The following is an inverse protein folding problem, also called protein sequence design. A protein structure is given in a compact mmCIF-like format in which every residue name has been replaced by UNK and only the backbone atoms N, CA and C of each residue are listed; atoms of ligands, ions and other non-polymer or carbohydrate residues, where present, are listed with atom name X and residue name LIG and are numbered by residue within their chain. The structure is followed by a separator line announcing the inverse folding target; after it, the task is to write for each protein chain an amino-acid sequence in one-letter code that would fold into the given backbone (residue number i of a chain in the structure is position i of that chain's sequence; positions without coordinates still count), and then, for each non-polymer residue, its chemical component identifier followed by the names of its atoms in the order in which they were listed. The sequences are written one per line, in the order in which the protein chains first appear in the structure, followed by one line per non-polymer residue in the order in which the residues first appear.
data_IF_773877196037
#
_entry.id   IF_773877196037
#
_cell.length_a   1.000
_cell.length_b   1.000
_cell.length_c   1.000
_cell.angle_alpha   90.00
_cell.angle_beta   90.00
_cell.angle_gamma   90.00
#
_symmetry.space_group_name_H-M   'P 1'
#
loop_
_entity.id
_entity.type
_entity.pdbx_description
1 polymer ?
#
# COMPACT_ATOMS: atom_id res chain seq x y z
N UNK A 1 -35.11 30.53 64.00
CA UNK A 1 -35.12 29.89 63.20
C UNK A 1 -33.84 30.25 62.20
N UNK A 2 -33.15 28.55 61.59
CA UNK A 2 -32.07 29.05 61.10
C UNK A 2 -31.95 28.68 60.10
N UNK A 3 -31.79 29.26 58.65
CA UNK A 3 -31.71 29.55 57.50
C UNK A 3 -30.77 28.66 56.91
N UNK A 4 -30.69 27.62 56.35
CA UNK A 4 -29.75 26.81 56.36
C UNK A 4 -29.89 26.87 54.32
N UNK A 5 -28.19 27.77 54.22
CA UNK A 5 -28.16 27.52 52.67
C UNK A 5 -27.22 26.54 51.73
N UNK A 6 -28.07 25.62 51.34
CA UNK A 6 -28.00 24.46 50.48
C UNK A 6 -26.99 25.20 49.19
N UNK A 7 -25.83 25.36 48.92
CA UNK A 7 -25.14 25.67 47.97
C UNK A 7 -25.18 24.21 46.92
N UNK A 8 -25.67 24.29 46.09
CA UNK A 8 -25.66 23.26 44.82
C UNK A 8 -23.95 23.62 44.00
N UNK A 9 -22.69 22.35 43.85
CA UNK A 9 -22.31 22.42 43.34
C UNK A 9 -22.72 21.88 41.84
N UNK A 10 -22.43 22.89 40.91
CA UNK A 10 -22.91 22.20 39.23
C UNK A 10 -21.80 21.93 39.20
N UNK A 11 -20.86 20.60 38.71
CA UNK A 11 -19.98 19.59 38.10
C UNK A 11 -20.46 20.08 36.65
N UNK A 12 -19.30 21.45 36.24
CA UNK A 12 -18.98 21.46 35.10
C UNK A 12 -18.46 19.70 34.37
N UNK A 13 -18.46 19.34 33.55
CA UNK A 13 -18.46 17.98 33.17
C UNK A 13 -17.29 18.60 31.71
N UNK A 14 -15.92 18.70 32.23
CA UNK A 14 -15.13 19.30 31.27
C UNK A 14 -15.37 18.55 29.98
N UNK A 15 -15.92 19.47 28.90
CA UNK A 15 -15.99 19.01 27.31
C UNK A 15 -14.56 17.94 26.88
N UNK A 16 -14.57 16.94 26.20
CA UNK A 16 -13.16 16.43 26.05
C UNK A 16 -12.58 17.36 24.66
N UNK A 17 -11.19 17.58 25.26
CA UNK A 17 -10.86 18.32 24.25
C UNK A 17 -10.79 17.80 22.78
N UNK A 18 -10.89 18.36 21.58
CA UNK A 18 -10.58 18.35 20.22
C UNK A 18 -9.70 17.38 20.25
N UNK A 19 -8.74 17.45 21.02
CA UNK A 19 -7.35 16.57 21.00
C UNK A 19 -7.55 14.72 21.10
N UNK A 20 -8.40 14.70 22.18
CA UNK A 20 -9.18 13.41 22.41
C UNK A 20 -10.04 12.62 21.05
N UNK A 21 -10.31 13.74 20.25
CA UNK A 21 -11.82 13.18 19.14
C UNK A 21 -10.82 12.81 18.14
N UNK A 22 -9.43 13.18 17.44
CA UNK A 22 -8.69 13.31 16.42
C UNK A 22 -7.51 12.49 16.63
N UNK A 23 -7.19 11.66 15.42
CA UNK A 23 -5.82 11.04 15.35
C UNK A 23 -4.65 11.43 14.45
N UNK A 24 -3.62 11.94 14.56
CA UNK A 24 -2.95 12.10 13.50
C UNK A 24 -1.91 11.20 12.89
N UNK A 25 -2.16 11.25 11.02
CA UNK A 25 -1.29 10.70 10.31
C UNK A 25 -0.33 10.81 9.43
N UNK A 26 0.65 10.31 9.40
CA UNK A 26 1.62 11.34 8.74
C UNK A 26 1.58 10.33 7.14
N UNK A 27 1.53 11.28 6.02
CA UNK A 27 1.58 10.80 4.51
C UNK A 27 2.65 11.49 3.81
N UNK A 28 2.66 11.07 2.52
CA UNK A 28 3.64 11.28 1.79
C UNK A 28 2.96 12.45 1.02
N UNK A 29 3.33 13.47 0.82
CA UNK A 29 2.37 14.83 -0.22
C UNK A 29 1.83 14.21 -1.41
N UNK A 30 2.24 13.37 -2.71
CA UNK A 30 2.23 12.71 -3.52
C UNK A 30 0.71 11.76 -3.30
N UNK A 31 0.54 10.84 -2.37
CA UNK A 31 -0.10 10.25 -1.88
C UNK A 31 -1.57 10.57 -1.50
N UNK A 32 -1.14 11.88 -0.57
CA UNK A 32 -2.53 12.83 0.16
C UNK A 32 -3.30 13.50 -1.02
N UNK A 33 -2.40 14.16 -2.35
CA UNK A 33 -2.85 14.71 -3.44
C UNK A 33 -3.67 13.46 -4.28
N UNK A 34 -3.06 12.55 -4.25
CA UNK A 34 -3.87 11.38 -5.01
C UNK A 34 -5.40 11.05 -4.18
N UNK A 35 -5.02 11.08 -3.20
CA UNK A 35 -6.28 10.25 -2.20
C UNK A 35 -7.24 11.92 -2.47
N UNK A 36 -7.20 12.70 -1.83
CA UNK A 36 -7.69 14.13 -2.09
C UNK A 36 -8.69 14.07 -3.51
N UNK A 37 -7.56 14.00 -4.50
CA UNK A 37 -8.22 14.13 -5.81
C UNK A 37 -9.57 13.02 -6.29
N UNK A 38 -9.04 11.79 -5.72
CA UNK A 38 -9.77 10.80 -5.70
C UNK A 38 -11.09 11.26 -5.18
N UNK A 39 -10.86 11.14 -3.75
CA UNK A 39 -12.00 11.40 -3.01
C UNK A 39 -13.48 12.08 -3.23
N UNK A 40 -12.36 13.45 -4.39
CA UNK A 40 -13.26 14.50 -4.22
C UNK A 40 -14.44 15.42 -3.95
N UNK A 41 -14.18 15.23 -2.42
CA UNK A 41 -14.91 15.34 -1.84
C UNK A 41 -16.01 14.66 -0.82
N UNK A 42 -16.28 13.36 -1.50
CA UNK A 42 -16.78 12.15 -0.29
C UNK A 42 -16.21 11.73 0.68
N UNK A 43 -17.07 11.22 1.62
CA UNK A 43 -16.82 10.59 2.54
C UNK A 43 -15.85 9.03 2.52
N UNK A 44 -14.45 8.92 2.96
CA UNK A 44 -13.85 7.61 2.31
C UNK A 44 -14.52 6.57 2.79
N UNK A 45 -15.37 6.87 4.29
CA UNK A 45 -16.03 5.47 4.56
C UNK A 45 -17.32 5.04 3.92
N UNK A 46 -17.78 5.85 3.14
CA UNK A 46 -18.97 5.76 2.54
C UNK A 46 -18.09 5.24 0.74
N UNK A 47 -17.27 5.13 0.38
CA UNK A 47 -16.68 4.69 -0.63
C UNK A 47 -17.34 3.45 -1.03
N UNK A 48 -17.62 2.55 -2.07
CA UNK A 48 -18.03 1.72 -3.00
C UNK A 48 -17.29 1.06 -4.18
N UNK A 49 -16.95 2.36 -4.43
CA UNK A 49 -16.52 1.76 -6.24
C UNK A 49 -15.06 2.82 -5.82
N UNK A 50 -13.90 1.74 -6.38
CA UNK A 50 -12.84 2.40 -6.43
C UNK A 50 -11.90 2.57 -7.52
N UNK A 51 -13.32 2.95 -8.68
CA UNK A 51 -13.06 3.35 -10.50
C UNK A 51 -12.41 4.90 -10.18
N UNK A 52 -11.75 5.35 -10.72
CA UNK A 52 -11.85 7.14 -10.78
C UNK A 52 -10.26 7.76 -10.98
N UNK A 53 -10.26 8.65 -10.87
CA UNK A 53 -8.89 9.42 -11.40
C UNK A 53 -7.56 9.24 -10.17
N UNK A 54 -6.90 9.11 -10.33
CA UNK A 54 -5.75 8.84 -9.38
C UNK A 54 -5.83 7.92 -8.62
N UNK A 55 -6.49 7.22 -8.50
CA UNK A 55 -6.73 5.47 -7.74
C UNK A 55 -5.40 4.64 -7.90
N UNK A 56 -4.77 4.02 -6.27
CA UNK A 56 -3.44 3.80 -6.89
C UNK A 56 -3.63 2.98 -5.13
N UNK A 57 -2.53 2.18 -5.02
CA UNK A 57 -2.86 1.12 -4.17
C UNK A 57 -2.76 1.80 -2.85
N UNK A 58 -1.71 2.96 -2.57
CA UNK A 58 -2.02 3.54 -1.59
C UNK A 58 -3.21 4.19 -0.81
N UNK A 59 -3.67 4.57 -2.01
CA UNK A 59 -5.17 5.23 -1.68
C UNK A 59 -6.05 4.30 -1.29
N UNK A 60 -5.92 3.19 -2.41
CA UNK A 60 -7.16 1.88 -1.81
C UNK A 60 -6.64 1.46 -0.09
N UNK A 61 -5.46 1.36 0.35
CA UNK A 61 -5.14 0.82 2.01
C UNK A 61 -5.68 1.84 2.78
N UNK A 62 -5.60 3.33 2.45
CA UNK A 62 -6.18 4.31 3.47
C UNK A 62 -7.32 4.13 3.50
N UNK A 63 -8.48 3.97 2.54
CA UNK A 63 -9.94 3.95 2.38
C UNK A 63 -10.06 2.40 3.31
N UNK A 64 -9.54 1.30 2.81
CA UNK A 64 -10.09 -0.02 3.50
C UNK A 64 -9.33 -0.02 4.63
N UNK A 65 -8.14 0.69 5.02
CA UNK A 65 -7.66 0.87 6.95
C UNK A 65 -9.27 1.54 7.38
N UNK A 66 -9.59 2.77 7.12
CA UNK A 66 -10.33 3.77 8.01
C UNK A 66 -12.20 2.97 7.55
N UNK A 67 -12.19 2.53 6.65
CA UNK A 67 -13.56 1.32 6.82
C UNK A 67 -13.40 0.06 7.58
N UNK A 68 -12.66 -0.20 7.51
CA UNK A 68 -11.83 -1.31 8.94
C UNK A 68 -12.05 -1.11 10.27
N UNK A 69 -11.43 0.31 10.33
CA UNK A 69 -11.59 0.95 11.39
C UNK A 69 -12.87 0.64 12.09
N UNK A 70 -13.70 1.83 11.05
CA UNK A 70 -14.93 2.12 11.21
C UNK A 70 -16.04 0.51 11.75
N UNK A 71 -15.58 0.00 11.23
CA UNK A 71 -16.67 -1.43 11.30
C UNK A 71 -16.00 -2.43 12.27
N UNK A 72 -15.03 -2.21 13.04
CA UNK A 72 -14.72 -2.55 14.42
C UNK A 72 -14.59 -1.81 15.47
N UNK A 73 -15.29 -0.67 15.30
CA UNK A 73 -15.67 0.11 16.32
C UNK A 73 -15.34 1.57 16.80
N UNK A 74 -14.28 1.72 15.99
CA UNK A 74 -13.07 2.78 16.89
C UNK A 74 -13.80 4.13 15.18
N UNK A 75 -13.79 4.58 16.50
CA UNK A 75 -14.91 6.11 15.93
C UNK A 75 -14.04 7.31 15.70
N UNK A 76 -13.11 7.61 15.96
CA UNK A 76 -12.30 8.68 16.28
C UNK A 76 -11.75 8.90 14.76
N UNK A 77 -11.48 10.51 14.19
CA UNK A 77 -11.70 10.90 13.00
C UNK A 77 -9.82 11.10 13.29
N UNK A 78 -9.38 11.06 11.59
CA UNK A 78 -8.35 10.88 11.29
C UNK A 78 -7.90 12.31 10.81
N UNK A 79 -6.61 12.71 10.95
CA UNK A 79 -6.17 14.02 10.47
C UNK A 79 -5.01 14.01 9.80
N UNK A 80 -4.26 14.69 9.08
CA UNK A 80 -3.46 14.33 8.52
C UNK A 80 -1.92 15.33 7.74
N UNK A 81 -1.42 14.89 8.72
CA UNK A 81 0.02 15.45 8.14
C UNK A 81 1.12 15.18 7.24
N UNK A 82 1.34 16.10 6.40
CA UNK A 82 1.59 15.86 4.54
C UNK A 82 3.40 16.08 4.75
N UNK A 83 4.35 15.15 4.17
CA UNK A 83 5.91 14.90 4.25
C UNK A 83 6.35 14.25 3.13
N UNK A 84 7.52 14.46 2.92
CA UNK A 84 7.93 14.15 1.96
C UNK A 84 8.60 12.53 1.90
N UNK A 85 8.88 12.13 2.87
CA UNK A 85 9.73 10.86 3.70
C UNK A 85 8.95 10.02 4.15
N UNK A 86 8.69 8.76 3.80
CA UNK A 86 8.24 7.60 4.31
C UNK A 86 9.06 6.66 5.73
N UNK A 87 10.56 6.86 5.75
CA UNK A 87 11.18 5.65 6.56
C UNK A 87 10.49 6.55 7.94
N UNK A 88 10.17 7.97 8.17
CA UNK A 88 9.99 8.54 9.71
C UNK A 88 8.95 8.39 10.21
N UNK A 89 7.67 7.69 9.37
CA UNK A 89 6.87 6.86 10.22
C UNK A 89 7.17 5.67 10.77
N UNK A 90 8.18 4.81 10.10
CA UNK A 90 8.54 3.83 10.88
C UNK A 90 8.98 3.93 11.93
N UNK A 91 10.05 4.76 12.22
CA UNK A 91 10.63 5.41 13.57
C UNK A 91 9.12 6.26 14.63
N UNK A 92 8.26 6.95 14.17
CA UNK A 92 7.40 6.88 15.08
C UNK A 92 5.85 6.02 15.45
N UNK A 93 6.06 5.09 14.43
CA UNK A 93 5.45 4.16 15.40
C UNK A 93 6.23 3.25 16.18
N UNK A 94 7.57 2.88 16.16
CA UNK A 94 8.17 2.51 16.63
C UNK A 94 8.07 3.50 18.44
N UNK A 95 8.32 4.44 18.44
CA UNK A 95 8.36 5.11 19.63
C UNK A 95 6.56 6.05 20.17
N UNK A 96 5.85 5.30 19.36
CA UNK A 96 4.23 4.82 19.74
C UNK A 96 4.07 7.02 19.47
N UNK A 97 4.58 7.40 19.09
CA UNK A 97 4.47 8.66 18.64
C UNK A 97 3.20 8.76 17.13
N UNK A 98 3.31 7.69 16.62
CA UNK A 98 2.36 7.22 15.59
C UNK A 98 1.21 5.96 15.47
N UNK A 99 0.15 6.05 15.79
CA UNK A 99 -0.89 5.07 16.39
C UNK A 99 -1.00 4.25 15.55
N UNK A 100 -0.74 4.30 13.80
CA UNK A 100 -1.35 3.24 12.84
C UNK A 100 -0.43 4.24 11.55
N UNK A 101 -0.21 3.05 10.65
CA UNK A 101 0.12 3.34 8.95
C UNK A 101 -0.82 2.98 8.15
N UNK A 102 -1.35 4.21 7.77
CA UNK A 102 -2.27 3.75 6.46
C UNK A 102 -1.53 3.07 5.13
N UNK A 103 -0.46 2.73 4.90
CA UNK A 103 0.47 2.49 4.04
C UNK A 103 0.63 1.23 4.67
N UNK A 104 0.10 -0.01 3.86
CA UNK A 104 0.56 -1.09 3.92
C UNK A 104 1.94 -1.88 4.25
N UNK A 105 2.63 -2.38 4.83
CA UNK A 105 3.80 -3.01 4.81
C UNK A 105 3.84 -4.32 4.44
N UNK A 106 4.89 -4.59 3.76
CA UNK A 106 5.38 -6.33 3.32
C UNK A 106 4.99 -6.66 4.75
N UNK A 107 5.03 -8.02 4.65
CA UNK A 107 5.09 -8.80 6.09
C UNK A 107 7.08 -9.16 6.46
N UNK A 108 7.81 -8.97 5.21
CA UNK A 108 8.90 -9.66 5.77
C UNK A 108 9.48 -8.13 6.14
N UNK A 109 9.10 -6.97 5.84
CA UNK A 109 9.65 -5.63 6.72
C UNK A 109 8.84 -5.47 7.96
N UNK A 110 7.49 -5.72 8.42
CA UNK A 110 6.69 -5.56 9.06
C UNK A 110 7.20 -6.01 10.16
N UNK A 111 7.93 -7.75 9.91
CA UNK A 111 8.27 -8.68 10.97
C UNK A 111 9.91 -8.16 11.80
N UNK A 112 10.07 -7.23 11.26
CA UNK A 112 11.62 -6.57 11.08
C UNK A 112 11.19 -5.35 12.49
N UNK A 113 9.52 -5.45 12.78
CA UNK A 113 9.03 -4.61 13.88
C UNK A 113 8.55 -5.12 14.72
N UNK A 114 8.29 -6.35 14.61
CA UNK A 114 7.24 -7.05 15.80
C UNK A 114 7.39 -6.91 17.18
N UNK A 115 8.73 -6.17 17.59
CA UNK A 115 8.90 -5.97 19.00
C UNK A 115 7.40 -4.69 18.93
N UNK A 116 8.11 -3.93 18.62
CA UNK A 116 7.04 -2.25 18.71
C UNK A 116 5.61 -2.49 17.35
N UNK A 117 5.41 -3.64 17.03
CA UNK A 117 4.02 -3.37 15.91
C UNK A 117 3.39 -4.62 16.08
N UNK A 118 2.08 -4.00 16.61
CA UNK A 118 1.28 -4.85 16.05
C UNK A 118 1.01 -5.43 14.90
N UNK A 119 0.97 -6.71 13.87
CA UNK A 119 0.59 -7.31 12.64
C UNK A 119 -0.59 -7.41 12.48
N UNK A 120 -1.11 -6.85 11.63
CA UNK A 120 -2.95 -7.41 11.09
C UNK A 120 -2.69 -8.44 10.26
N UNK A 121 -3.59 -9.01 10.04
CA UNK A 121 -4.23 -9.68 9.09
C UNK A 121 -4.07 -9.47 7.91
N UNK A 122 -3.06 -10.39 6.50
CA UNK A 122 -2.81 -9.50 5.46
C UNK A 122 -4.18 -8.84 4.63
N UNK A 123 -4.06 -7.66 4.00
CA UNK A 123 -4.50 -6.40 3.60
C UNK A 123 -4.73 -7.10 2.04
N UNK A 124 -3.80 -7.88 1.59
CA UNK A 124 -3.46 -8.11 0.45
C UNK A 124 -2.43 -9.50 0.73
N UNK A 125 -2.79 -10.42 0.20
CA UNK A 125 -2.51 -12.02 0.91
C UNK A 125 -1.26 -12.24 -0.31
N UNK A 126 -0.43 -13.37 0.38
CA UNK A 126 0.58 -13.40 -0.56
C UNK A 126 -0.06 -14.27 -2.03
N UNK A 127 0.52 -14.19 -3.25
CA UNK A 127 0.10 -14.49 -4.26
C UNK A 127 -1.29 -13.13 -5.42
N UNK A 128 -1.29 -12.29 -4.16
CA UNK A 128 -2.33 -11.08 -4.84
C UNK A 128 -1.64 -10.30 -4.94
N UNK A 129 -0.37 -10.07 -5.10
CA UNK A 129 0.28 -8.84 -5.33
C UNK A 129 0.84 -8.88 -6.51
N UNK A 130 0.37 -8.39 -8.15
CA UNK A 130 0.75 -8.40 -8.99
C UNK A 130 2.14 -7.10 -9.99
N UNK A 131 2.75 -7.39 -10.08
CA UNK A 131 3.66 -6.04 -10.63
C UNK A 131 3.02 -6.58 -12.55
N UNK A 132 3.09 -5.66 -13.49
CA UNK A 132 3.82 -5.18 -14.90
C UNK A 132 5.22 -5.41 -14.90
N UNK A 133 5.38 -5.96 -16.23
CA UNK A 133 6.95 -6.06 -16.82
C UNK A 133 6.92 -4.83 -17.54
N UNK A 134 7.35 -3.58 -16.60
CA UNK A 134 7.78 -2.58 -17.63
C UNK A 134 8.93 -2.06 -18.48
N UNK A 135 8.72 -2.14 -19.61
CA UNK A 135 10.16 -1.65 -20.78
C UNK A 135 9.94 -0.33 -21.56
N UNK A 136 10.55 0.02 -21.85
CA UNK A 136 10.93 1.39 -23.19
C UNK A 136 9.29 0.42 -24.37
N UNK A 137 8.49 1.41 -24.53
CA UNK A 137 7.47 0.94 -25.86
C UNK A 137 8.53 0.24 -27.28
N UNK A 138 9.43 0.82 -27.43
CA UNK A 138 10.30 0.35 -28.50
C UNK A 138 11.17 -0.75 -28.48
N UNK A 139 10.83 -1.95 -27.18
CA UNK A 139 11.95 -2.53 -27.03
C UNK A 139 11.48 -4.11 -26.94
N UNK A 140 10.98 -4.44 -28.47
CA UNK A 140 10.56 -5.31 -29.52
C UNK A 140 11.36 -6.54 -28.40
N UNK A 141 11.91 -6.85 -27.78
CA UNK A 141 12.48 -8.27 -27.64
C UNK A 141 11.58 -8.54 -25.89
N UNK A 142 11.37 -7.29 -25.32
CA UNK A 142 10.75 -7.60 -23.79
C UNK A 142 9.06 -7.56 -24.39
N UNK A 143 8.78 -7.41 -25.49
CA UNK A 143 7.23 -6.90 -25.71
C UNK A 143 6.83 -8.33 -26.25
N UNK A 144 7.70 -9.13 -26.58
CA UNK A 144 7.78 -10.68 -27.48
C UNK A 144 7.58 -11.62 -26.73
N UNK A 145 8.15 -11.30 -24.93
CA UNK A 145 8.15 -12.20 -23.74
C UNK A 145 6.53 -12.88 -24.04
N UNK A 146 6.54 -14.39 -23.42
CA UNK A 146 5.20 -15.54 -23.31
C UNK A 146 5.64 -16.29 -22.37
N UNK A 147 7.09 -16.60 -21.91
CA UNK A 147 6.85 -17.30 -20.97
C UNK A 147 8.54 -16.68 -19.87
N UNK A 148 8.61 -17.51 -18.75
CA UNK A 148 9.98 -17.44 -17.60
C UNK A 148 10.94 -17.89 -18.52
N UNK A 149 10.96 -18.66 -19.16
CA UNK A 149 12.38 -18.97 -20.06
C UNK A 149 12.58 -17.72 -20.74
N UNK A 150 11.71 -16.88 -21.51
CA UNK A 150 12.57 -15.90 -22.18
C UNK A 150 13.30 -14.52 -21.39
N UNK A 151 12.44 -14.27 -20.33
CA UNK A 151 13.12 -13.52 -19.22
C UNK A 151 14.77 -14.10 -18.80
N UNK A 152 15.09 -15.31 -18.96
CA UNK A 152 16.64 -15.44 -18.69
C UNK A 152 17.66 -15.09 -19.29
N UNK A 153 16.88 -14.46 -20.95
CA UNK A 153 18.19 -13.82 -21.39
C UNK A 153 18.50 -12.24 -21.50
N UNK A 154 17.46 -11.86 -20.53
CA UNK A 154 17.07 -10.44 -20.23
C UNK A 154 17.66 -9.73 -18.77
N UNK A 155 17.92 -8.59 -18.72
CA UNK A 155 18.13 -7.85 -17.88
C UNK A 155 16.98 -6.88 -17.21
N UNK A 156 17.25 -7.10 -15.92
CA UNK A 156 16.34 -6.29 -15.10
C UNK A 156 16.93 -5.49 -14.00
N UNK A 157 16.90 -4.10 -13.61
CA UNK A 157 17.11 -3.57 -12.09
C UNK A 157 15.94 -3.07 -11.14
N UNK A 158 16.69 -3.34 -9.94
CA UNK A 158 16.36 -2.62 -8.99
C UNK A 158 16.99 -2.61 -7.79
N UNK A 159 16.66 -2.26 -6.71
CA UNK A 159 16.97 -2.30 -5.22
C UNK A 159 16.79 -3.45 -4.21
N UNK A 160 18.34 -3.55 -3.43
CA UNK A 160 18.38 -4.68 -2.28
C UNK A 160 16.95 -4.08 -1.38
N UNK A 161 17.27 -2.59 -0.88
CA UNK A 161 16.39 -2.05 0.00
C UNK A 161 14.55 -2.34 -0.44
N UNK A 162 14.08 -2.78 -1.77
CA UNK A 162 13.00 -3.52 -1.86
C UNK A 162 13.26 -4.76 -1.83
N UNK A 163 12.93 -5.35 -0.91
CA UNK A 163 13.50 -6.30 -0.37
C UNK A 163 12.41 -7.77 -1.16
N UNK A 164 11.51 -7.92 -1.21
CA UNK A 164 10.16 -8.18 -2.16
C UNK A 164 10.32 -8.52 -3.32
N UNK A 165 10.69 -7.33 -4.26
CA UNK A 165 10.69 -7.53 -5.57
C UNK A 165 12.44 -7.48 -5.82
N UNK A 166 13.77 -7.21 -5.43
CA UNK A 166 14.60 -7.50 -4.36
C UNK A 166 14.15 -9.57 -5.37
N UNK A 167 14.40 -9.76 -4.28
CA UNK A 167 13.84 -11.41 -4.22
C UNK A 167 13.45 -12.27 -4.86
N UNK A 168 12.46 -11.37 -5.83
CA UNK A 168 11.14 -11.84 -6.67
C UNK A 168 12.16 -11.70 -8.07
N UNK A 169 12.88 -10.92 -8.39
CA UNK A 169 13.90 -10.61 -9.92
C UNK A 169 15.02 -11.56 -9.37
N UNK A 170 15.57 -11.70 -8.31
CA UNK A 170 16.52 -13.01 -8.30
C UNK A 170 15.76 -14.50 -8.90
N UNK A 171 14.54 -14.84 -8.47
CA UNK A 171 14.24 -15.61 -8.34
C UNK A 171 13.67 -16.11 -9.75
N UNK A 172 13.38 -15.49 -11.05
CA UNK A 172 13.69 -15.60 -11.91
C UNK A 172 14.18 -15.90 -13.30
N UNK A 173 15.94 -15.83 -12.45
CA UNK A 173 17.10 -16.68 -13.20
C UNK A 173 16.97 -15.83 -13.94
N UNK A 174 16.91 -14.55 -14.29
CA UNK A 174 17.21 -13.37 -15.24
C UNK A 174 19.31 -12.78 -15.45
N UNK A 175 19.27 -13.03 -16.99
CA UNK A 175 20.64 -13.05 -17.55
C UNK A 175 21.55 -11.98 -16.31
N UNK A 176 21.08 -10.63 -15.68
CA UNK A 176 21.63 -9.65 -14.89
C UNK A 176 20.79 -8.76 -13.78
N UNK A 177 20.75 -9.02 -12.96
CA UNK A 177 19.97 -8.09 -12.25
C UNK A 177 20.74 -7.03 -11.66
N UNK A 178 20.81 -5.69 -12.24
CA UNK A 178 21.07 -4.14 -12.10
C UNK A 178 20.83 -3.95 -10.48
N UNK A 179 21.77 -3.15 -9.78
CA UNK A 179 21.76 -2.24 -8.21
C UNK A 179 21.44 -1.39 -8.69
N UNK A 180 20.17 -0.38 -8.60
CA UNK A 180 20.31 0.98 -8.94
C UNK A 180 19.45 1.29 -7.50
N UNK A 181 19.98 2.16 -6.63
CA UNK A 181 19.22 2.68 -5.16
C UNK A 181 17.68 3.90 -5.54
N UNK A 182 18.03 4.60 -6.64
CA UNK A 182 17.21 6.01 -7.36
C UNK A 182 16.59 5.45 -8.09
N UNK A 183 15.02 5.76 -7.66
CA UNK A 183 14.39 5.28 -8.43
C UNK A 183 14.21 6.22 -10.23
N UNK A 184 14.34 7.61 -9.84
CA UNK A 184 14.75 8.27 -11.18
C UNK A 184 15.73 7.23 -12.34
N UNK A 185 16.77 6.63 -11.23
CA UNK A 185 17.73 6.65 -12.28
C UNK A 185 17.18 4.98 -12.89
N UNK A 186 16.40 4.08 -11.81
CA UNK A 186 16.31 3.09 -12.69
C UNK A 186 14.88 2.89 -14.09
N UNK A 187 14.74 4.14 -14.01
CA UNK A 187 13.50 4.16 -14.97
C UNK A 187 14.17 4.88 -16.18
N UNK A 188 15.23 5.38 -16.08
CA UNK A 188 15.97 6.06 -17.12
C UNK A 188 16.93 5.09 -17.71
N UNK A 189 17.57 3.91 -16.62
CA UNK A 189 18.16 2.84 -17.44
C UNK A 189 17.00 1.99 -18.38
N UNK A 190 15.72 1.47 -17.51
CA UNK A 190 15.11 1.16 -18.47
C UNK A 190 14.55 1.92 -19.92
N UNK A 191 14.56 3.30 -19.95
CA UNK A 191 14.28 4.09 -20.97
C UNK A 191 14.95 3.93 -21.96
N UNK A 192 16.53 4.14 -21.45
CA UNK A 192 17.38 4.11 -22.25
C UNK A 192 17.88 2.59 -23.04
N UNK A 193 16.64 1.74 -22.62
CA UNK A 193 17.43 -0.07 -22.54
C UNK A 193 18.92 -0.52 -22.32
N UNK A 194 19.56 -0.06 -21.36
CA UNK A 194 20.70 -0.20 -20.24
C UNK A 194 20.30 -1.51 -19.82
N UNK A 195 19.15 -1.10 -19.10
CA UNK A 195 18.29 -2.92 -18.47
C UNK A 195 16.88 -2.81 -19.50
N UNK A 196 16.52 -3.77 -19.73
CA UNK A 196 15.66 -4.31 -20.22
C UNK A 196 14.07 -4.16 -20.01
N UNK A 197 13.89 -4.62 -18.60
CA UNK A 197 12.59 -4.13 -17.78
C UNK A 197 12.76 -3.93 -16.52
N UNK A 198 11.77 -3.62 -15.64
CA UNK A 198 11.84 -3.22 -14.41
C UNK A 198 10.18 -3.57 -13.75
N UNK A 199 10.14 -4.11 -12.79
CA UNK A 199 8.61 -4.22 -12.54
C UNK A 199 8.07 -3.05 -11.54
N UNK A 200 7.10 -3.14 -11.83
CA UNK A 200 6.16 -1.79 -11.57
C UNK A 200 4.48 -2.25 -11.31
N UNK A 201 4.14 -1.17 -9.70
CA UNK A 201 2.86 -1.82 -10.20
C UNK A 201 1.95 -1.30 -11.61
N UNK A 202 0.34 -2.14 -11.50
CA UNK A 202 -0.05 -1.91 -12.61
C UNK A 202 -0.78 -0.38 -12.39
N UNK A 203 -0.86 0.56 -13.17
CA UNK A 203 -1.14 1.59 -13.72
C UNK A 203 -2.77 1.89 -14.92
N UNK A 204 -3.63 1.47 -14.24
CA UNK A 204 -4.69 1.58 -15.55
C UNK A 204 -5.07 2.92 -15.38
N UNK A 205 -4.84 3.69 -14.18
CA UNK A 205 -5.78 5.66 -14.80
C UNK A 205 -4.63 5.90 -15.80
N UNK A 206 -3.52 5.46 -15.99
CA UNK A 206 -2.64 6.20 -17.21
C UNK A 206 -2.03 4.74 -18.22
N UNK A 207 -3.44 3.95 -18.53
CA UNK A 207 -3.09 2.77 -19.06
C UNK A 207 -1.90 1.90 -19.35
N UNK A 208 -1.49 1.80 -17.87
CA UNK A 208 -0.37 1.16 -17.94
C UNK A 208 0.74 1.91 -18.48
N UNK A 209 1.09 3.35 -18.96
CA UNK A 209 1.76 3.40 -19.37
C UNK A 209 2.22 5.11 -18.58
N UNK A 210 3.40 4.73 -18.23
CA UNK A 210 4.21 5.74 -16.93
C UNK A 210 5.17 7.04 -18.22
N UNK A 211 4.89 7.90 -18.21
CA UNK A 211 5.15 8.52 -19.13
C UNK A 211 6.13 10.08 -17.57
N UNK A 212 7.27 10.56 -17.60
CA UNK A 212 7.98 11.84 -16.86
C UNK A 212 8.93 11.98 -17.66
N UNK A 213 8.72 13.42 -18.24
CA UNK A 213 9.32 14.22 -18.87
C UNK A 213 9.73 13.24 -20.27
N UNK A 214 10.87 13.25 -20.79
CA UNK A 214 11.48 12.15 -22.09
C UNK A 214 10.95 11.03 -21.32
N UNK A 215 11.22 10.07 -20.24
CA UNK A 215 10.72 8.92 -19.90
C UNK A 215 9.78 8.30 -20.36
N UNK A 216 9.67 7.19 -21.07
CA UNK A 216 8.43 6.44 -21.48
C UNK A 216 8.85 4.80 -21.21
N UNK A 217 7.92 4.54 -20.38
CA UNK A 217 7.84 2.67 -19.99
C UNK A 217 6.37 2.70 -20.58
N UNK A 218 5.95 1.05 -20.65
CA UNK A 218 4.66 0.33 -20.69
C UNK A 218 5.07 -0.66 -19.99
N UNK A 219 3.80 -1.31 -19.71
CA UNK A 219 4.09 -2.12 -19.41
C UNK A 219 3.62 -3.47 -20.63
N UNK A 220 4.21 -4.66 -20.29
CA UNK A 220 3.93 -5.43 -21.11
C UNK A 220 2.47 -6.10 -21.01
N UNK A 221 1.56 -5.98 -22.25
CA UNK A 221 0.37 -6.19 -22.52
C UNK A 221 -0.23 -7.89 -22.01
N UNK A 222 -1.00 -8.20 -20.73
CA UNK A 222 -1.02 -9.40 -20.29
C UNK A 222 -0.32 -10.29 -19.87
N UNK A 223 1.15 -9.70 -19.26
CA UNK A 223 1.91 -10.50 -18.54
C UNK A 223 1.72 -9.70 -17.00
N UNK A 224 1.99 -10.63 -16.21
CA UNK A 224 2.32 -10.11 -14.54
C UNK A 224 3.78 -11.22 -14.40
N UNK A 225 4.10 -10.43 -12.85
CA UNK A 225 4.73 -11.30 -12.04
C UNK A 225 4.22 -11.20 -11.03
N UNK A 226 3.67 -12.24 -10.09
CA UNK A 226 3.89 -12.08 -8.37
C UNK A 226 4.65 -11.89 -7.81
N UNK A 227 4.45 -11.19 -6.69
CA UNK A 227 5.59 -10.69 -5.90
C UNK A 227 5.26 -12.12 -4.26
N UNK A 228 6.42 -12.61 -4.17
CA UNK A 228 5.82 -13.35 -2.94
C UNK A 228 6.06 -13.00 -2.02
N UNK A 229 4.97 -12.10 -1.48
CA UNK A 229 4.99 -11.60 -0.06
C UNK A 229 3.51 -11.68 0.17
N UNK A 230 3.30 -10.98 1.25
CA UNK A 230 1.59 -10.28 1.73
C UNK A 230 1.94 -8.98 2.27
N UNK A 231 0.66 -8.02 2.37
CA UNK A 231 0.70 -6.80 2.92
C UNK A 231 -0.08 -6.65 3.79
N UNK A 232 0.73 -6.05 4.74
CA UNK A 232 -0.38 -5.62 6.35
C UNK A 232 -0.39 -4.39 6.69
N UNK A 233 -1.26 -3.83 7.42
CA UNK A 233 -1.03 -2.71 8.16
C UNK A 233 -0.65 -3.10 9.64
N UNK A 234 0.49 -2.38 10.06
CA UNK A 234 0.88 -1.79 11.60
C UNK A 234 0.51 -0.81 12.13
N UNK A 235 0.19 -1.51 13.08
CA UNK A 235 -0.51 -0.29 14.60
C UNK A 235 1.04 -0.52 15.85
N UNK A 236 0.94 0.71 16.43
CA UNK A 236 1.90 0.70 17.28
C UNK A 236 2.05 -0.08 18.36
N UNK A 237 2.78 -0.50 18.76
CA UNK A 237 2.56 -1.46 20.39
C UNK A 237 2.53 0.06 21.83
N UNK A 238 3.75 1.09 21.42
CA UNK A 238 3.89 1.45 22.42
C UNK A 238 3.20 2.70 22.66
N UNK A 239 1.79 3.37 21.62
CA UNK A 239 1.03 3.95 21.66
C UNK A 239 -0.36 3.56 22.68
N UNK A 240 -0.84 4.14 23.56
CA UNK A 240 -1.75 3.85 24.74
C UNK A 240 -3.13 3.43 23.96
N UNK A 241 -3.83 3.81 22.74
CA UNK A 241 -4.38 3.39 22.25
C UNK A 241 -4.19 2.01 20.87
N UNK A 242 -2.93 1.54 20.47
CA UNK A 242 -2.97 0.54 19.88
C UNK A 242 -3.33 -1.09 20.04
N UNK A 243 -3.43 -1.24 21.04
CA UNK A 243 -4.20 -2.63 21.64
C UNK A 243 -5.76 -2.45 20.85
N UNK A 244 -6.24 -1.74 21.34
CA UNK A 244 -7.73 -0.76 20.74
C UNK A 244 -8.09 -1.06 18.97
N UNK A 245 -7.35 -0.30 18.83
CA UNK A 245 -7.19 0.27 17.43
C UNK A 245 -6.90 -1.17 16.59
N UNK A 246 -5.90 -1.80 16.96
CA UNK A 246 -5.45 -2.97 16.39
C UNK A 246 -6.47 -4.13 16.46
N UNK A 247 -7.39 -4.26 17.57
CA UNK A 247 -8.48 -5.03 17.67
C UNK A 247 -9.71 -4.70 16.81
N UNK A 248 -9.69 -3.70 16.73
CA UNK A 248 -11.11 -2.48 15.77
C UNK A 248 -10.58 -3.48 14.20
N UNK A 249 -9.53 -3.13 14.24
CA UNK A 249 -8.53 -3.30 12.34
C UNK A 249 -8.83 -4.55 12.62
N UNK A 250 -8.37 -5.47 13.20
CA UNK A 250 -8.88 -6.64 13.11
C UNK A 250 -9.98 -7.23 12.93
N UNK A 251 -11.07 -6.66 13.51
CA UNK A 251 -12.46 -7.03 13.13
C UNK A 251 -13.16 -6.56 11.65
N UNK A 252 -12.39 -5.56 11.96
CA UNK A 252 -13.11 -5.16 10.56
C UNK A 252 -12.26 -5.36 9.36
N UNK A 253 -11.07 -5.92 9.46
CA UNK A 253 -10.45 -6.51 8.04
C UNK A 253 -11.10 -7.79 7.75
N UNK A 254 -11.79 -8.22 8.59
CA UNK A 254 -12.41 -9.83 8.40
C UNK A 254 -13.56 -9.87 8.03
N UNK A 255 -14.51 -8.28 8.40
CA UNK A 255 -15.64 -8.29 7.93
C UNK A 255 -15.63 -8.00 6.30
N UNK A 256 -14.54 -6.71 6.15
CA UNK A 256 -14.49 -6.64 4.59
C UNK A 256 -14.11 -7.08 3.85
N UNK A 257 -13.13 -8.38 3.97
CA UNK A 257 -12.91 -9.42 3.46
C UNK A 257 -14.01 -10.89 3.47
N UNK A 258 -14.97 -11.17 3.95
CA UNK A 258 -15.87 -11.70 4.16
C UNK A 258 -16.98 -11.01 2.93
N UNK A 259 -16.91 -9.94 2.88
CA UNK A 259 -17.70 -9.27 2.02
C UNK A 259 -17.13 -8.79 1.02
N UNK A 260 -15.79 -9.72 0.65
CA UNK A 260 -15.40 -9.17 -0.26
C UNK A 260 -14.67 -8.14 -0.99
N UNK A 261 -15.00 -7.01 -0.31
CA UNK A 261 -14.88 -5.71 -0.46
C UNK A 261 -13.13 -5.48 -0.99
N UNK A 262 -12.18 -6.08 0.00
CA UNK A 262 -10.75 -5.59 -0.38
C UNK A 262 -10.36 -6.33 -1.66
N UNK A 263 -10.95 -7.18 -1.75
CA UNK A 263 -10.76 -7.99 -3.05
C UNK A 263 -11.06 -7.59 -4.14
N UNK A 264 -12.72 -7.13 -4.29
CA UNK A 264 -12.96 -5.59 -5.28
C UNK A 264 -12.41 -4.14 -5.61
N UNK A 265 -11.78 -3.60 -4.00
CA UNK A 265 -10.92 -2.36 -4.30
C UNK A 265 -9.83 -2.61 -4.95
N UNK A 266 -8.87 -3.55 -4.60
CA UNK A 266 -7.50 -3.55 -5.40
C UNK A 266 -7.86 -3.72 -6.92
N UNK A 267 -9.22 -4.83 -7.08
CA UNK A 267 -9.46 -5.06 -8.67
C UNK A 267 -9.76 -4.19 -9.52
N UNK A 268 -10.88 -3.29 -8.92
CA UNK A 268 -11.52 -2.13 -9.44
C UNK A 268 -10.32 -1.13 -9.61
N UNK A 269 -9.53 -0.76 -8.58
CA UNK A 269 -7.98 0.46 -8.69
C UNK A 269 -6.93 -0.49 -9.82
N UNK A 270 -7.34 -1.62 -10.06
CA UNK A 270 -6.79 -1.97 -11.37
C UNK A 270 -5.23 -2.78 -10.48
N UNK A 271 -4.85 -2.59 -9.46
CA UNK A 271 -3.78 -3.66 -8.84
C UNK A 271 -3.56 -4.73 -9.02
N UNK A 272 -4.81 -5.12 -9.03
CA UNK A 272 -4.84 -6.57 -9.23
C UNK A 272 -5.16 -6.84 -10.74
N UNK A 273 -4.25 -7.22 -11.90
CA UNK A 273 -4.80 -7.24 -12.89
C UNK A 273 -6.35 -8.83 -13.38
N UNK A 274 -6.88 -9.01 -14.37
CA UNK A 274 -7.57 -10.16 -14.17
C UNK A 274 -6.79 -10.81 -15.17
N UNK A 275 -7.28 -12.01 -13.81
CA UNK A 275 -6.39 -13.09 -14.94
C UNK A 275 -7.24 -14.18 -15.29
N UNK A 276 -7.88 -13.79 -15.90
CA UNK A 276 -8.53 -14.17 -16.99
C UNK A 276 -7.92 -13.80 -18.37
N UNK A 277 -7.22 -13.01 -18.64
CA UNK A 277 -6.37 -12.34 -19.21
C UNK A 277 -5.04 -12.20 -19.41
N UNK A 278 -4.64 -12.02 -18.04
CA UNK A 278 -3.29 -11.86 -17.47
C UNK A 278 -2.70 -13.33 -17.20
N UNK A 279 -1.39 -13.49 -17.73
CA UNK A 279 -0.59 -14.68 -17.88
C UNK A 279 0.59 -14.06 -16.70
N UNK A 280 0.37 -15.07 -15.64
CA UNK A 280 1.02 -15.14 -14.46
C UNK A 280 2.74 -15.53 -14.58
N UNK A 281 3.57 -15.25 -14.61
CA UNK A 281 4.96 -15.85 -15.71
C UNK A 281 5.67 -16.72 -14.43
N UNK A 282 6.01 -16.19 -13.20
CA UNK A 282 6.52 -17.10 -11.91
C UNK A 282 5.32 -17.50 -11.15
N UNK A 283 4.11 -18.36 -11.47
CA UNK A 283 3.05 -18.54 -10.77
C UNK A 283 3.77 -19.98 -10.25
N UNK A 284 4.45 -20.66 -10.39
CA UNK A 284 4.69 -22.03 -10.31
C UNK A 284 6.50 -21.69 -9.08
N UNK A 285 6.79 -20.83 -8.93
CA UNK A 285 7.74 -20.45 -7.87
C UNK A 285 6.89 -19.56 -6.68
N UNK A 286 5.95 -19.73 -6.93
CA UNK A 286 5.26 -19.43 -5.17
C UNK A 286 5.02 -20.80 -4.77
N UNK A 287 5.50 -20.73 -3.45
CA UNK A 287 5.30 -22.19 -3.07
C UNK A 287 3.51 -22.36 -2.24
N UNK A 288 3.13 -23.03 -2.08
CA UNK A 288 1.54 -22.95 -1.30
C UNK A 288 2.41 -22.77 0.01
N UNK A 289 0.98 -22.51 0.97
CA UNK A 289 1.41 -22.90 2.20
C UNK A 289 0.82 -23.77 2.88
#
# INVERSE_FOLDING_TARGET
MFITCVLSVSGFAKEPSLSNQTVMLYLRDDVYDDYMTFLAGRDPLEITSFIGPKIRRDVVDMIIAQQALKLGGYTKKFTYKVGKVNFRNTKLIEQGELLISFDSYWLSDAKLLENDVFISDAVIRRGEYFAGIYANPDHQAVFNVQSLTDLHTMTSVSTPRWSTDWTTLKSLNLKELFVEDEWLSQIRMVHLKWADFMLMPFMPALNNHYKLGNVDLMAVPNLAIVLDDSRHFVVSRNHPEGPDVFKALQLGLKQLRLQGRIKKAYFEAGFIPDLSTTKVLNQALIKPH
#
